data_IF_036286277154
#
_entry.id   IF_036286277154
#
_cell.length_a   1.000
_cell.length_b   1.000
_cell.length_c   1.000
_cell.angle_alpha   90.00
_cell.angle_beta   90.00
_cell.angle_gamma   90.00
#
_symmetry.space_group_name_H-M   'P 1'
#
loop_
_entity.id
_entity.type
_entity.pdbx_description
1 polymer ?
#
# COMPACT_ATOMS: atom_id res chain seq x y z
N UNK A 1 -6.77 6.75 6.77
CA UNK A 1 -5.79 6.51 6.85
C UNK A 1 -6.11 4.86 5.36
N UNK A 2 -6.44 3.74 6.30
CA UNK A 2 -6.63 2.53 5.78
C UNK A 2 -8.07 2.68 4.76
N UNK A 3 -9.00 3.17 4.74
CA UNK A 3 -9.53 3.58 3.49
C UNK A 3 -9.23 3.83 2.35
N UNK A 4 -8.66 5.17 2.62
CA UNK A 4 -7.50 5.73 1.24
C UNK A 4 -6.31 4.69 0.82
N UNK A 5 -5.65 4.31 1.99
CA UNK A 5 -4.67 2.64 1.32
C UNK A 5 -5.27 2.21 0.20
N UNK A 6 -5.80 1.40 0.71
CA UNK A 6 -7.13 0.28 -0.31
C UNK A 6 -7.46 1.11 -1.13
N UNK A 7 -7.73 2.41 -1.34
CA UNK A 7 -8.43 3.04 -2.79
C UNK A 7 -7.35 3.42 -3.51
N UNK A 8 -5.85 3.28 -3.00
CA UNK A 8 -4.87 4.32 -3.76
C UNK A 8 -3.70 3.73 -4.85
N UNK A 9 -4.00 2.28 -4.35
CA UNK A 9 -3.51 1.25 -4.96
C UNK A 9 -4.13 0.11 -5.19
N UNK A 10 -3.38 -1.06 -6.72
CA UNK A 10 -3.85 -2.20 -6.41
C UNK A 10 -3.29 -3.11 -5.11
N UNK A 11 -3.79 -3.71 -4.37
CA UNK A 11 -3.08 -4.41 -3.26
C UNK A 11 -3.25 -5.91 -3.55
N UNK A 12 -3.54 -6.69 -5.20
CA UNK A 12 -3.24 -7.89 -5.25
C UNK A 12 -2.41 -8.13 -6.43
N UNK A 13 -1.19 -7.48 -6.15
CA UNK A 13 -0.41 -7.36 -7.11
C UNK A 13 1.02 -7.77 -7.30
N UNK A 14 0.96 -8.63 -5.58
CA UNK A 14 2.56 -9.21 -5.18
C UNK A 14 3.84 -8.18 -5.18
N UNK A 15 4.57 -8.56 -5.73
CA UNK A 15 6.53 -7.69 -5.88
C UNK A 15 6.30 -7.00 -7.24
N UNK A 16 4.76 -6.04 -7.35
CA UNK A 16 4.84 -4.89 -8.15
C UNK A 16 3.67 -4.16 -7.96
N UNK A 17 3.79 -2.51 -8.73
CA UNK A 17 2.52 -1.59 -8.27
C UNK A 17 2.60 -1.08 -9.59
N UNK A 18 1.35 -1.76 -10.73
CA UNK A 18 1.50 -0.99 -11.83
C UNK A 18 3.05 -1.44 -12.70
N UNK A 19 3.38 -0.70 -13.31
CA UNK A 19 5.23 -0.87 -14.05
C UNK A 19 6.11 -0.89 -13.29
N UNK A 20 5.48 -0.98 -11.77
CA UNK A 20 6.68 -1.01 -11.29
C UNK A 20 6.90 -2.16 -10.95
N UNK A 21 8.02 -2.98 -11.33
CA UNK A 21 7.77 -4.50 -10.36
C UNK A 21 9.36 -4.57 -9.42
N UNK A 22 9.55 -5.03 -9.15
CA UNK A 22 9.97 -6.16 -7.74
C UNK A 22 9.65 -5.97 -6.32
N UNK A 23 10.09 -6.53 -5.39
CA UNK A 23 9.98 -6.93 -3.80
C UNK A 23 9.38 -5.35 -3.32
N UNK A 24 10.10 -4.05 -3.40
CA UNK A 24 10.03 -2.58 -2.88
C UNK A 24 9.02 -2.03 -3.20
N UNK A 25 8.12 -2.69 -4.05
CA UNK A 25 7.49 -1.77 -4.92
C UNK A 25 6.18 -3.43 -4.32
N UNK A 26 6.25 -3.67 -2.95
CA UNK A 26 4.63 -4.58 -2.82
C UNK A 26 3.92 -3.52 -1.55
N UNK A 27 2.90 -4.23 -2.10
CA UNK A 27 1.47 -3.37 -0.97
C UNK A 27 2.13 -3.95 0.43
N UNK A 28 2.13 -2.74 1.16
CA UNK A 28 2.79 -3.19 2.77
C UNK A 28 1.65 -2.64 3.83
N UNK A 29 1.16 -2.19 4.97
CA UNK A 29 0.73 -2.27 6.28
C UNK A 29 1.76 -2.02 7.63
N UNK A 30 2.57 -1.10 8.00
CA UNK A 30 3.26 -1.66 8.52
C UNK A 30 2.61 -0.47 10.24
N UNK A 31 2.45 -1.57 10.96
CA UNK A 31 1.71 -1.22 12.24
C UNK A 31 2.40 -0.88 13.77
N UNK A 32 1.96 0.39 14.41
CA UNK A 32 2.48 0.41 16.22
C UNK A 32 1.46 -0.17 16.97
N UNK A 33 1.93 -1.02 17.39
CA UNK A 33 1.13 -1.99 18.49
C UNK A 33 0.04 -2.53 17.64
N UNK A 34 -0.90 -3.51 18.68
CA UNK A 34 -1.82 -4.32 18.48
C UNK A 34 -3.25 -3.41 18.25
N UNK A 35 -3.60 -2.14 18.36
CA UNK A 35 -4.77 -1.49 18.01
C UNK A 35 -5.05 -1.32 16.47
N UNK A 36 -3.82 -1.25 16.33
CA UNK A 36 -3.42 -0.58 14.28
C UNK A 36 -3.73 -1.90 13.97
N UNK A 37 -2.50 -3.21 14.41
CA UNK A 37 -2.75 -4.45 13.59
C UNK A 37 -4.25 -4.79 13.42
N UNK A 38 -4.96 -4.84 15.03
CA UNK A 38 -6.27 -5.59 14.42
C UNK A 38 -7.06 -4.78 13.67
N UNK A 39 -7.16 -3.57 13.52
CA UNK A 39 -7.87 -2.54 12.36
C UNK A 39 -7.07 -2.80 11.18
N UNK A 40 -5.97 -3.23 10.81
CA UNK A 40 -5.09 -3.20 9.52
C UNK A 40 -5.85 -4.61 9.43
N UNK A 41 -6.48 -5.78 9.93
CA UNK A 41 -6.49 -7.24 9.24
C UNK A 41 -8.02 -6.52 8.94
N UNK A 42 -8.92 -6.17 10.07
CA UNK A 42 -10.18 -5.99 9.96
C UNK A 42 -10.53 -4.90 8.86
N UNK A 43 -9.99 -4.01 8.34
CA UNK A 43 -10.07 -3.16 7.34
C UNK A 43 -9.80 -4.51 5.76
N UNK A 44 -8.24 -4.65 5.73
CA UNK A 44 -8.15 -6.20 5.12
C UNK A 44 -9.57 -7.12 4.36
N UNK A 45 -9.72 -7.85 5.31
CA UNK A 45 -11.48 -8.58 5.16
C UNK A 45 -11.98 -7.89 4.51
N UNK A 46 -12.65 -6.91 5.41
CA UNK A 46 -13.72 -5.80 4.30
C UNK A 46 -13.36 -5.75 2.94
N UNK A 47 -11.98 -5.36 2.63
CA UNK A 47 -11.79 -4.66 1.42
C UNK A 47 -11.79 -6.05 0.75
N UNK A 48 -11.29 -7.24 1.21
CA UNK A 48 -10.99 -8.34 0.15
C UNK A 48 -12.35 -9.01 0.04
N UNK A 49 -13.20 -9.02 1.12
CA UNK A 49 -15.09 -9.14 0.35
C UNK A 49 -15.43 -8.06 -0.95
N UNK A 50 -15.20 -7.26 -0.80
CA UNK A 50 -15.32 -6.31 -1.48
C UNK A 50 -14.81 -6.52 -3.01
N UNK A 51 -13.46 -7.30 -2.98
CA UNK A 51 -12.35 -7.31 -3.98
C UNK A 51 -13.38 -9.00 -4.88
N UNK A 52 -13.43 -9.36 -3.97
CA UNK A 52 -13.96 -11.05 -4.22
C UNK A 52 -15.29 -10.54 -5.03
N UNK A 53 -16.29 -10.00 -4.20
CA UNK A 53 -17.92 -9.39 -5.15
C UNK A 53 -17.61 -8.81 -6.39
N UNK A 54 -16.39 -8.00 -6.94
CA UNK A 54 -16.06 -7.72 -7.86
C UNK A 54 -15.08 -8.51 -8.91
N UNK A 55 -14.73 -9.58 -8.88
CA UNK A 55 -14.04 -10.69 -9.56
C UNK A 55 -12.68 -10.16 -9.32
N UNK A 56 -11.71 -9.68 -8.68
CA UNK A 56 -10.74 -8.96 -8.71
C UNK A 56 -9.74 -9.94 -7.89
N UNK A 57 -8.43 -9.97 -7.52
CA UNK A 57 -7.47 -10.99 -6.95
C UNK A 57 -7.66 -10.50 -5.41
N UNK A 58 -7.05 -12.26 -5.09
CA UNK A 58 -6.91 -11.88 -3.54
C UNK A 58 -5.49 -10.89 -3.27
N UNK A 59 -5.48 -10.30 -2.20
CA UNK A 59 -5.05 -9.57 -1.10
C UNK A 59 -3.58 -10.24 -1.06
N UNK A 60 -2.96 -9.36 -1.69
CA UNK A 60 -1.43 -9.72 -1.46
C UNK A 60 -0.55 -8.77 -0.23
N UNK A 61 -1.39 -7.44 0.48
CA UNK A 61 -0.48 -6.57 1.38
C UNK A 61 0.10 -7.35 2.32
N UNK A 62 1.02 -6.94 2.96
CA UNK A 62 1.67 -7.64 3.71
C UNK A 62 1.14 -6.70 5.14
N UNK A 63 0.90 -6.97 6.34
CA UNK A 63 0.78 -5.97 7.70
C UNK A 63 1.45 -6.75 8.83
N UNK A 64 2.31 -6.22 9.32
CA UNK A 64 3.34 -6.83 10.11
C UNK A 64 3.97 -5.17 10.96
N UNK A 65 4.64 -5.33 12.05
CA UNK A 65 4.73 -4.31 13.10
C UNK A 65 5.54 -3.58 11.88
N UNK A 66 6.23 -2.25 12.37
CA UNK A 66 6.80 -1.28 11.46
C UNK A 66 8.16 -1.81 12.30
N UNK A 67 9.02 -1.73 10.49
CA UNK A 67 10.80 -2.30 11.08
C UNK A 67 11.30 -0.61 11.41
N UNK A 68 12.58 -0.65 11.22
CA UNK A 68 13.54 0.83 11.44
C UNK A 68 13.24 1.29 9.83
N UNK A 69 12.49 2.61 10.56
CA UNK A 69 12.39 3.66 8.90
C UNK A 69 13.61 4.43 8.67
N UNK A 70 13.83 3.98 7.38
CA UNK A 70 15.41 4.82 6.82
C UNK A 70 14.79 6.24 6.06
N UNK A 71 15.33 7.07 6.30
CA UNK A 71 14.71 8.11 5.60
C UNK A 71 15.54 7.41 4.08
N UNK A 72 14.80 8.03 2.87
CA UNK A 72 15.05 8.05 1.43
C UNK A 72 16.16 9.19 1.43
N UNK A 73 16.76 9.27 0.41
CA UNK A 73 17.47 10.51 0.01
C UNK A 73 16.54 12.08 -0.53
N UNK A 74 17.07 12.99 -0.21
CA UNK A 74 16.37 14.38 -0.11
C UNK A 74 15.78 14.53 -1.44
N UNK A 75 15.93 13.92 -2.41
CA UNK A 75 15.55 14.20 -3.55
C UNK A 75 14.42 13.52 -3.85
N UNK A 76 14.09 12.77 -3.22
CA UNK A 76 12.53 11.69 -2.58
C UNK A 76 11.60 12.21 -2.19
N UNK A 77 11.89 12.70 -1.03
CA UNK A 77 10.95 13.86 0.15
C UNK A 77 10.30 15.05 -0.58
N UNK A 78 9.24 14.76 -0.42
CA UNK A 78 8.46 15.37 -1.17
C UNK A 78 8.09 15.52 -2.48
N UNK A 79 8.64 14.91 -3.30
CA UNK A 79 9.15 14.69 -5.07
C UNK A 79 7.91 14.93 -5.86
N UNK A 80 6.64 14.70 -5.44
CA UNK A 80 5.67 15.64 -6.32
C UNK A 80 5.32 16.53 -6.16
N UNK A 81 5.33 16.99 -5.02
CA UNK A 81 4.81 18.56 -4.38
C UNK A 81 6.02 19.31 -5.27
N UNK A 82 7.22 19.00 -5.23
CA UNK A 82 8.55 19.80 -6.22
C UNK A 82 8.25 19.40 -7.40
N UNK A 83 7.43 18.21 -7.97
CA UNK A 83 7.35 18.34 -9.49
C UNK A 83 5.88 18.17 -9.42
N UNK A 84 5.23 18.79 -9.53
CA UNK A 84 4.11 18.61 -10.06
C UNK A 84 3.14 17.47 -11.14
N UNK A 85 3.62 17.40 -12.21
CA UNK A 85 3.70 16.83 -13.23
C UNK A 85 4.75 15.44 -13.38
N UNK A 86 5.23 15.27 -12.27
CA UNK A 86 6.62 14.39 -11.77
C UNK A 86 5.45 13.24 -12.42
N UNK A 87 6.32 11.87 -12.44
CA UNK A 87 5.58 10.28 -12.71
C UNK A 87 5.08 9.77 -11.71
N UNK A 88 4.14 9.15 -11.48
CA UNK A 88 3.53 8.34 -10.12
C UNK A 88 2.27 7.52 -10.96
N UNK A 89 2.26 6.26 -10.26
CA UNK A 89 1.15 5.29 -10.83
C UNK A 89 0.79 5.37 -9.58
N UNK A 90 0.09 6.15 -8.96
CA UNK A 90 -1.18 5.70 -7.98
C UNK A 90 -2.37 5.83 -8.91
N UNK A 91 -3.47 4.85 -8.94
CA UNK A 91 -3.99 4.27 -9.38
C UNK A 91 -4.91 3.13 -8.19
N UNK A 92 -5.99 3.22 -7.43
CA UNK A 92 -6.86 2.51 -7.26
C UNK A 92 -8.63 2.57 -7.41
#
# INVERSE_FOLDING_TARGET
>A
LLKLFWESHDPTQGMRQGNDVGTTYRSTIYTFGDAQYQAAIASRDAYEASLDGAGRGKITTEIAPAPEFYFAEEDHQQYLAKNPYGYCNLQG
#
